data_IF_338429160036
#
_entry.id   IF_338429160036
#
_cell.length_a   1.000
_cell.length_b   1.000
_cell.length_c   1.000
_cell.angle_alpha   90.00
_cell.angle_beta   90.00
_cell.angle_gamma   90.00
#
_symmetry.space_group_name_H-M   'P 1'
#
loop_
_entity.id
_entity.type
_entity.pdbx_description
1 polymer ?
#
# COMPACT_ATOMS: atom_id res chain seq x y z
N UNK A 1 -11.07 11.72 4.60
CA UNK A 1 -10.65 10.29 5.75
C UNK A 1 -9.29 9.90 5.73
N UNK A 2 -8.71 9.78 7.23
CA UNK A 2 -7.51 9.38 7.38
C UNK A 2 -7.89 8.11 7.72
N UNK A 3 -6.78 6.96 7.25
CA UNK A 3 -7.00 5.74 6.79
C UNK A 3 -6.83 4.84 8.29
N UNK A 4 -7.38 3.75 8.47
CA UNK A 4 -7.36 2.92 10.08
C UNK A 4 -6.26 3.14 10.48
N UNK A 5 -4.98 2.38 9.85
CA UNK A 5 -4.20 2.51 10.36
C UNK A 5 -3.40 3.65 10.71
N UNK A 6 -3.73 4.88 10.38
CA UNK A 6 -2.92 5.99 10.71
C UNK A 6 -3.51 6.67 12.12
N UNK A 7 -4.87 6.11 11.99
CA UNK A 7 -5.55 6.72 13.38
C UNK A 7 -5.17 5.36 14.35
N UNK A 8 -5.09 4.62 14.52
CA UNK A 8 -4.64 3.55 15.21
C UNK A 8 -3.13 3.85 15.79
N UNK A 9 -1.92 4.09 15.03
CA UNK A 9 -0.85 4.09 15.30
C UNK A 9 -0.24 5.58 15.59
N UNK A 10 -0.99 6.45 15.43
CA UNK A 10 -0.66 8.17 15.78
C UNK A 10 0.68 8.09 15.58
N UNK A 11 0.91 9.16 16.36
CA UNK A 11 2.58 9.68 16.15
C UNK A 11 3.17 9.14 17.30
N UNK A 12 4.21 8.57 17.25
CA UNK A 12 4.79 7.74 18.05
C UNK A 12 6.88 8.47 18.05
N UNK A 13 6.96 8.90 17.22
CA UNK A 13 7.92 10.05 17.26
C UNK A 13 7.99 11.63 17.32
N UNK A 14 9.42 11.96 17.66
CA UNK A 14 9.54 13.40 17.52
C UNK A 14 10.33 13.99 15.62
N UNK A 15 9.31 14.98 15.49
CA UNK A 15 9.11 15.36 14.01
C UNK A 15 8.35 15.60 13.27
N UNK A 16 8.33 15.19 11.76
CA UNK A 16 7.19 16.17 11.01
C UNK A 16 5.79 15.25 11.31
N UNK A 17 4.57 15.59 11.02
CA UNK A 17 3.24 14.84 11.32
C UNK A 17 3.11 13.71 10.33
N UNK A 18 2.30 12.64 10.57
CA UNK A 18 2.19 11.55 9.61
C UNK A 18 1.06 12.42 8.73
N UNK A 19 1.24 12.16 7.18
CA UNK A 19 0.49 12.47 6.33
C UNK A 19 -0.14 11.54 5.86
N UNK A 20 -1.54 11.27 5.84
CA UNK A 20 -2.33 10.27 5.26
C UNK A 20 -2.51 10.06 3.51
N UNK A 21 -1.99 8.58 2.88
CA UNK A 21 -2.23 9.02 1.28
C UNK A 21 -3.69 9.04 0.74
N UNK A 22 -4.51 8.68 1.60
CA UNK A 22 -5.87 8.02 1.42
C UNK A 22 -6.99 9.30 1.63
N UNK A 23 -6.57 11.06 2.56
CA UNK A 23 -7.41 11.37 2.69
C UNK A 23 -8.64 11.69 1.96
N UNK A 24 -8.32 11.37 0.57
CA UNK A 24 -9.89 11.76 -0.41
C UNK A 24 -10.13 10.29 -0.57
N UNK A 25 -9.75 9.18 0.23
CA UNK A 25 -10.36 7.47 -0.08
C UNK A 25 -9.18 7.14 -1.70
N UNK A 26 -8.72 8.17 -2.04
CA UNK A 26 -7.76 7.64 -3.28
C UNK A 26 -6.35 8.27 -2.72
N UNK A 27 -5.14 7.37 -3.36
CA UNK A 27 -3.77 7.48 -3.05
C UNK A 27 -3.79 8.86 -3.52
N UNK A 28 -2.62 9.71 -2.77
CA UNK A 28 -1.85 10.71 -3.00
C UNK A 28 -0.10 10.42 -2.35
N UNK A 29 0.43 10.78 -3.71
CA UNK A 29 1.74 11.01 -3.42
C UNK A 29 2.56 11.36 -2.19
N UNK A 30 1.47 12.73 -1.76
CA UNK A 30 2.42 13.64 -0.17
C UNK A 30 1.87 12.55 0.81
N UNK A 31 2.57 12.03 1.20
CA UNK A 31 2.04 10.89 2.35
C UNK A 31 3.19 10.37 3.65
N UNK A 32 3.60 11.63 4.04
CA UNK A 32 4.89 11.37 4.52
C UNK A 32 4.17 10.55 6.15
N UNK A 33 4.91 9.48 6.05
CA UNK A 33 5.01 8.29 7.41
C UNK A 33 3.28 7.81 7.04
N UNK A 34 2.51 7.57 6.23
CA UNK A 34 1.43 6.87 6.17
C UNK A 34 1.21 5.63 6.80
N UNK A 35 0.08 5.44 7.35
CA UNK A 35 0.83 3.50 8.35
C UNK A 35 0.14 2.67 7.00
N UNK A 36 -0.61 3.01 5.98
CA UNK A 36 -1.71 1.90 5.14
C UNK A 36 -0.04 1.68 4.35
N UNK A 37 -0.01 2.72 3.76
CA UNK A 37 1.56 2.70 2.39
C UNK A 37 2.47 2.03 3.51
N UNK A 38 3.23 2.54 4.38
CA UNK A 38 4.19 1.79 5.44
C UNK A 38 4.16 0.07 5.74
N UNK A 39 2.69 -0.56 6.00
CA UNK A 39 2.29 -1.35 5.64
C UNK A 39 2.43 -2.44 4.78
N UNK A 40 1.90 -1.68 3.36
CA UNK A 40 2.18 -2.38 2.30
C UNK A 40 3.20 -2.40 1.62
N UNK A 41 3.85 -1.45 1.81
CA UNK A 41 5.70 -1.33 1.75
C UNK A 41 6.65 -2.82 2.52
N UNK A 42 6.17 -2.77 3.63
CA UNK A 42 6.40 -4.06 4.90
C UNK A 42 5.73 -5.21 3.94
N UNK A 43 4.68 -5.17 3.75
CA UNK A 43 3.92 -6.73 2.93
C UNK A 43 5.06 -7.10 1.93
N UNK A 44 4.98 -6.46 1.07
CA UNK A 44 5.44 -6.68 -0.60
C UNK A 44 7.28 -6.87 -0.03
N UNK A 45 8.00 -6.39 0.77
CA UNK A 45 9.35 -7.01 1.36
C UNK A 45 8.93 -8.71 2.11
N UNK A 46 8.18 -8.63 2.92
CA UNK A 46 7.81 -9.87 3.43
C UNK A 46 7.74 -10.53 2.42
N UNK A 47 6.61 -10.74 1.31
CA UNK A 47 6.39 -11.42 0.26
C UNK A 47 7.47 -11.73 -0.50
N UNK A 48 8.91 -11.08 -0.57
CA UNK A 48 9.68 -11.13 -1.65
C UNK A 48 9.16 -10.65 -3.09
N UNK A 49 8.57 -9.97 -3.13
CA UNK A 49 7.88 -8.66 -4.28
C UNK A 49 8.40 -7.64 -4.24
N UNK A 50 9.74 -7.06 -3.57
CA UNK A 50 10.08 -6.04 -3.80
C UNK A 50 11.52 -6.11 -4.70
N UNK A 51 11.98 -4.99 -4.73
CA UNK A 51 13.53 -5.21 -5.81
C UNK A 51 13.76 -3.65 -5.42
N UNK A 52 14.87 -3.65 -5.24
CA UNK A 52 15.69 -2.13 -4.74
C UNK A 52 16.74 -1.62 -5.80
N UNK A 53 16.90 -1.00 -6.45
CA UNK A 53 17.69 0.02 -7.08
C UNK A 53 18.24 1.37 -7.41
N UNK A 54 19.35 1.27 -6.42
CA UNK A 54 19.57 2.76 -6.18
C UNK A 54 20.01 4.11 -6.99
N UNK A 55 20.50 3.36 -8.26
CA UNK A 55 20.97 3.84 -9.76
C UNK A 55 19.58 4.09 -10.15
N UNK A 56 18.78 3.71 -9.96
CA UNK A 56 17.03 4.36 -10.70
C UNK A 56 16.16 4.83 -9.90
N UNK A 57 14.72 4.70 -9.90
CA UNK A 57 14.12 5.64 -9.37
C UNK A 57 13.86 5.30 -7.75
N UNK A 58 14.85 4.21 -7.19
CA UNK A 58 15.27 3.92 -5.63
C UNK A 58 14.44 1.95 -5.36
N UNK A 59 12.90 2.06 -5.02
CA UNK A 59 12.38 1.05 -5.08
C UNK A 59 11.30 0.93 -5.93
N UNK A 60 10.67 -0.77 -6.10
CA UNK A 60 9.31 -0.68 -6.78
C UNK A 60 8.96 -2.05 -5.79
N UNK A 61 7.80 -2.38 -5.47
CA UNK A 61 7.48 -3.22 -5.28
C UNK A 61 5.85 -3.25 -5.45
N UNK A 62 5.47 -4.85 -5.08
CA UNK A 62 3.41 -4.86 -5.44
C UNK A 62 3.37 -6.04 -4.05
N UNK A 63 1.94 -6.08 -3.88
CA UNK A 63 1.55 -6.66 -3.06
C UNK A 63 -0.12 -6.84 -3.83
N UNK A 64 -0.02 -8.62 -3.73
CA UNK A 64 -1.27 -8.73 -4.24
C UNK A 64 -2.33 -8.77 -3.36
N UNK A 65 -3.76 -8.52 -4.39
CA UNK A 65 -5.09 -8.12 -3.39
C UNK A 65 -6.38 -9.29 -4.25
N UNK A 66 -6.75 -10.26 -3.80
CA UNK A 66 -7.74 -11.42 -3.62
C UNK A 66 -9.24 -10.82 -3.45
N UNK A 67 -9.81 -10.76 -4.05
CA UNK A 67 -11.56 -10.82 -4.13
C UNK A 67 -12.06 -11.83 -3.18
N UNK A 68 -11.20 -12.95 -3.00
CA UNK A 68 -11.68 -14.00 -2.31
C UNK A 68 -11.49 -13.43 -0.62
N UNK A 69 -11.09 -12.42 -0.67
CA UNK A 69 -10.74 -11.67 0.71
C UNK A 69 -11.35 -10.38 0.98
N UNK A 70 -11.89 -9.95 0.16
CA UNK A 70 -12.63 -8.66 -0.29
C UNK A 70 -14.13 -8.84 0.86
N UNK A 71 -14.82 -7.86 0.89
CA UNK A 71 -16.26 -7.99 1.75
C UNK A 71 -17.34 -7.67 0.34
N UNK A 72 -18.41 -8.74 0.72
CA UNK A 72 -19.37 -9.01 -0.08
C UNK A 72 -19.66 -7.73 -1.28
N UNK A 73 -19.53 -6.46 -0.41
CA UNK A 73 -19.95 -5.14 -1.13
C UNK A 73 -18.73 -5.17 -2.09
N UNK A 74 -17.66 -5.64 -2.49
CA UNK A 74 -16.47 -5.22 -3.30
C UNK A 74 -17.21 -5.80 -4.47
N UNK A 75 -17.32 -4.77 -5.66
CA UNK A 75 -17.82 -4.73 -6.88
C UNK A 75 -16.63 -5.15 -7.75
N UNK A 76 -15.05 -5.14 -7.25
CA UNK A 76 -14.35 -5.15 -8.09
C UNK A 76 -13.43 -6.50 -8.27
N UNK A 77 -12.79 -6.79 -9.02
CA UNK A 77 -11.16 -7.69 -9.17
C UNK A 77 -10.72 -7.72 -8.69
N UNK A 78 -9.55 -9.32 -8.22
CA UNK A 78 -8.02 -9.41 -7.85
C UNK A 78 -7.37 -8.39 -8.64
N UNK A 79 -6.22 -8.34 -8.25
CA UNK A 79 -4.90 -7.87 -8.90
C UNK A 79 -3.99 -7.45 -8.27
N UNK A 80 -2.82 -6.36 -8.39
CA UNK A 80 -2.15 -5.79 -7.63
C UNK A 80 -1.87 -4.41 -7.48
N UNK A 81 -1.44 -4.31 -6.58
CA UNK A 81 -1.04 -2.85 -5.78
C UNK A 81 0.55 -3.02 -6.46
N UNK A 82 0.82 -2.15 -6.86
CA UNK A 82 1.76 -1.61 -7.48
C UNK A 82 2.73 -0.68 -7.12
N UNK A 83 3.72 -0.19 -6.52
CA UNK A 83 4.32 0.69 -5.75
C UNK A 83 5.67 1.09 -6.31
N UNK A 84 5.99 2.50 -6.08
CA UNK A 84 7.56 3.03 -6.21
C UNK A 84 7.27 4.14 -5.16
N UNK A 85 8.81 3.80 -4.49
CA UNK A 85 9.52 4.54 -3.42
C UNK A 85 10.83 5.28 -3.65
N UNK A 86 11.42 6.31 -2.92
CA UNK A 86 12.65 6.36 -3.16
C UNK A 86 13.19 5.92 -2.01
N UNK A 87 14.28 4.82 -1.74
CA UNK A 87 14.51 4.40 -0.65
C UNK A 87 13.59 4.31 0.55
N UNK A 88 14.50 3.52 1.58
CA UNK A 88 13.88 3.39 2.89
C UNK A 88 13.12 5.13 3.25
N UNK A 89 12.84 5.70 2.83
CA UNK A 89 12.50 7.14 3.50
C UNK A 89 10.47 6.89 3.40
N UNK A 90 10.05 7.66 4.79
CA UNK A 90 8.51 6.92 4.86
C UNK A 90 7.85 7.69 4.17
N UNK A 91 7.84 8.00 2.55
CA UNK A 91 7.05 8.19 1.46
C UNK A 91 6.88 7.04 0.54
N UNK A 92 5.81 7.16 -0.06
CA UNK A 92 5.66 6.04 -0.98
C UNK A 92 5.42 7.42 -2.54
N UNK A 93 6.24 7.17 -3.43
CA UNK A 93 6.46 8.37 -4.33
C UNK A 93 5.02 8.34 -5.73
N UNK A 94 4.99 6.93 -5.59
CA UNK A 94 3.99 6.83 -6.60
C UNK A 94 3.32 5.41 -6.20
N UNK A 95 1.99 4.86 -6.68
CA UNK A 95 1.11 3.94 -6.42
C UNK A 95 -0.01 3.53 -7.11
N UNK A 96 -0.20 2.42 -7.92
CA UNK A 96 -1.86 2.04 -8.55
C UNK A 96 -2.58 0.45 -8.08
N UNK A 97 -3.62 0.79 -8.42
CA UNK A 97 -3.93 -0.67 -8.60
C UNK A 97 -3.91 -0.75 -9.99
N UNK A 98 -3.12 -2.39 -10.43
CA UNK A 98 -3.18 -2.76 -11.54
C UNK A 98 -4.15 -4.05 -11.85
N UNK A 99 -5.11 -4.14 -12.89
CA UNK A 99 -5.41 -5.98 -13.12
C UNK A 99 -4.08 -5.71 -14.55
N UNK A 100 -4.90 -7.18 -15.09
CA UNK A 100 -4.32 -7.89 -16.67
C UNK A 100 -4.80 -6.98 -17.45
N UNK A 101 -5.92 -6.34 -17.46
CA UNK A 101 -6.47 -5.23 -18.37
C UNK A 101 -6.30 -3.86 -18.47
N UNK A 102 -5.98 -3.19 -17.15
CA UNK A 102 -5.29 -2.05 -16.79
C UNK A 102 -5.06 -1.37 -15.63
N UNK A 103 -4.51 0.34 -15.71
CA UNK A 103 -4.04 0.35 -14.46
C UNK A 103 -5.17 1.77 -14.14
N UNK A 104 -5.58 1.23 -12.98
CA UNK A 104 -6.41 2.41 -11.84
C UNK A 104 -5.74 2.84 -10.45
N UNK A 105 -6.90 4.36 -9.92
CA UNK A 105 -6.33 5.25 -8.57
C UNK A 105 -6.27 3.82 -8.17
N UNK A 106 -5.10 3.85 -6.83
CA UNK A 106 -5.61 3.38 -5.86
C UNK A 106 -6.26 3.44 -5.22
N UNK A 107 -7.17 3.20 -4.64
CA UNK A 107 -8.36 3.23 -3.31
C UNK A 107 -7.88 2.82 -1.89
N UNK A 108 -8.30 3.26 -0.85
CA UNK A 108 -8.38 2.99 0.27
C UNK A 108 -8.80 1.31 0.77
N UNK A 109 -9.97 0.95 0.04
CA UNK A 109 -10.78 -0.38 -0.30
C UNK A 109 -9.77 -0.99 -0.82
N UNK A 110 -8.94 -0.81 -1.89
CA UNK A 110 -8.10 -1.98 -2.35
C UNK A 110 -6.57 -2.11 -1.27
N UNK A 111 -5.82 -1.03 -0.47
CA UNK A 111 -5.12 -0.97 0.18
C UNK A 111 -5.66 -1.93 1.76
N UNK A 112 -6.95 -1.64 1.53
CA UNK A 112 -7.49 -2.81 3.20
C UNK A 112 -7.60 -4.11 2.55
N UNK A 113 -8.38 -4.74 1.37
CA UNK A 113 -8.32 -5.52 0.83
C UNK A 113 -6.92 -6.25 0.65
N UNK A 114 -6.12 -5.67 -0.42
CA UNK A 114 -4.52 -5.78 -0.52
C UNK A 114 -3.57 -6.73 0.98
N UNK A 115 -3.97 -5.94 2.44
CA UNK A 115 -3.55 -6.02 3.62
C UNK A 115 -4.11 -7.11 3.89
N UNK A 116 -5.23 -7.42 4.03
CA UNK A 116 -5.98 -9.09 4.53
C UNK A 116 -5.53 -9.99 3.55
N UNK A 117 -5.48 -10.07 2.06
CA UNK A 117 -4.82 -10.52 1.08
C UNK A 117 -3.32 -11.24 1.44
N UNK A 118 -2.74 -10.33 1.53
CA UNK A 118 -1.10 -10.87 1.82
C UNK A 118 -0.55 -11.36 3.13
N UNK A 119 -1.50 -10.78 4.39
CA UNK A 119 -1.70 -11.10 5.71
C UNK A 119 -2.17 -12.69 5.46
N UNK A 120 -3.10 -13.00 4.85
CA UNK A 120 -3.67 -14.42 4.70
C UNK A 120 -2.81 -15.63 4.01
N UNK A 121 -1.75 -14.67 2.96
CA UNK A 121 -0.45 -15.81 2.50
C UNK A 121 0.47 -15.76 3.40
N UNK A 122 0.89 -14.28 4.00
CA UNK A 122 2.03 -15.27 4.66
C UNK A 122 1.88 -16.07 6.12
N UNK A 123 0.52 -16.33 6.52
CA UNK A 123 0.16 -16.97 7.50
C UNK A 123 0.24 -18.49 6.84
N UNK A 124 0.23 -18.79 5.60
CA UNK A 124 -0.19 -20.19 4.92
C UNK A 124 0.90 -20.62 4.20
N UNK A 125 2.29 -20.02 4.46
CA UNK A 125 3.58 -20.21 4.02
C UNK A 125 4.17 -20.66 5.77
#
# INVERSE_FOLDING_TARGET
MVCRLCKERGKTWYGSDPVCAFENGVFSSDNWACATMGKLRRLSEELGHSDRDDDSCGSIGYVPLSDNYAPDTYEGFGGYIVMMWYKERGRVGNALFMTDERTEPLTLEHAEIAIKTAERWLRND
#
